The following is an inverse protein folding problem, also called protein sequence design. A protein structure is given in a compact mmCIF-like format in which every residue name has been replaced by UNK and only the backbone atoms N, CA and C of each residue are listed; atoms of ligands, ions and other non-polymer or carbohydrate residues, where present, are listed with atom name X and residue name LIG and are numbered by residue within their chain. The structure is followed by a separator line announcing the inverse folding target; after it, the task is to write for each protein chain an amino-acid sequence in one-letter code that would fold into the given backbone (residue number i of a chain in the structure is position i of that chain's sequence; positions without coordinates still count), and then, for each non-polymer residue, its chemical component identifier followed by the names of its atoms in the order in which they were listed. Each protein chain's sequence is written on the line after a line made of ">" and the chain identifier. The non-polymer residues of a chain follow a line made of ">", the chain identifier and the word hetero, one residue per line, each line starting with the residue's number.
data_IF_441342835695
#
_entry.id   IF_441342835695
#
_cell.length_a   1.000
_cell.length_b   1.000
_cell.length_c   1.000
_cell.angle_alpha   90.00
_cell.angle_beta   90.00
_cell.angle_gamma   90.00
#
_symmetry.space_group_name_H-M   'P 1'
#
loop_
_entity.id
_entity.type
_entity.pdbx_description
1 polymer ?
#
# COMPACT_ATOMS: atom_id res chain seq x y z
N UNK A 1 -17.75 20.14 -44.61
CA UNK A 1 -19.10 19.42 -44.40
C UNK A 1 -18.10 18.14 -43.67
N UNK A 2 -17.84 17.10 -44.33
CA UNK A 2 -16.78 15.72 -44.28
C UNK A 2 -16.21 15.77 -42.63
N UNK A 3 -14.87 16.75 -42.87
CA UNK A 3 -14.46 16.85 -41.40
C UNK A 3 -15.17 17.00 -40.07
N UNK A 4 -16.37 18.00 -39.93
CA UNK A 4 -17.09 17.84 -38.90
C UNK A 4 -17.92 16.33 -38.85
N UNK A 5 -18.47 15.18 -39.52
CA UNK A 5 -19.13 14.39 -39.78
C UNK A 5 -18.54 13.39 -38.92
N UNK A 6 -16.84 13.27 -39.26
CA UNK A 6 -16.43 12.30 -38.71
C UNK A 6 -15.53 13.01 -37.06
N UNK A 7 -15.58 14.45 -36.74
CA UNK A 7 -15.41 14.32 -35.39
C UNK A 7 -16.92 14.29 -34.81
N UNK A 8 -17.75 14.55 -35.05
CA UNK A 8 -18.83 14.12 -34.48
C UNK A 8 -19.07 12.67 -33.89
N UNK A 9 -18.86 11.75 -35.05
CA UNK A 9 -18.73 10.22 -34.80
C UNK A 9 -18.08 9.61 -33.73
N UNK A 10 -16.83 10.40 -33.85
CA UNK A 10 -15.28 10.29 -32.87
C UNK A 10 -15.54 9.97 -30.98
N UNK A 11 -16.19 11.75 -31.43
CA UNK A 11 -16.97 11.68 -29.98
C UNK A 11 -17.57 10.93 -29.33
N UNK A 12 -18.85 10.43 -30.47
CA UNK A 12 -20.14 9.62 -29.31
C UNK A 12 -19.48 8.29 -29.79
N UNK A 13 -18.09 7.61 -30.41
CA UNK A 13 -17.71 6.52 -30.09
C UNK A 13 -17.16 6.47 -28.44
N UNK A 14 -16.24 7.99 -28.14
CA UNK A 14 -15.47 7.54 -26.88
C UNK A 14 -16.98 8.12 -25.78
N UNK A 15 -17.18 8.96 -26.05
CA UNK A 15 -18.66 8.87 -25.15
C UNK A 15 -19.70 7.92 -24.32
N UNK A 16 -19.99 6.80 -25.67
CA UNK A 16 -20.36 6.17 -25.47
C UNK A 16 -19.65 4.46 -24.95
N UNK A 17 -18.28 4.72 -25.20
CA UNK A 17 -17.09 3.43 -24.55
C UNK A 17 -16.95 4.02 -22.92
N UNK A 18 -16.67 5.38 -22.37
CA UNK A 18 -16.63 5.94 -21.02
C UNK A 18 -18.04 5.31 -20.63
N UNK A 19 -19.36 5.68 -21.59
CA UNK A 19 -20.39 5.43 -20.68
C UNK A 19 -20.51 4.04 -20.47
N UNK A 20 -20.58 2.82 -20.99
CA UNK A 20 -20.53 1.29 -20.80
C UNK A 20 -19.30 1.00 -20.45
N UNK A 21 -18.37 1.16 -20.27
CA UNK A 21 -17.33 1.22 -18.91
C UNK A 21 -17.85 1.52 -17.34
N UNK A 22 -18.31 2.66 -17.47
CA UNK A 22 -18.78 3.33 -16.35
C UNK A 22 -20.16 2.23 -15.87
N UNK A 23 -20.68 1.59 -16.52
CA UNK A 23 -21.89 1.39 -16.44
C UNK A 23 -21.74 -0.41 -16.08
N UNK A 24 -20.62 -0.73 -16.87
CA UNK A 24 -19.69 -2.11 -16.41
C UNK A 24 -19.05 -2.00 -14.84
N UNK A 25 -18.91 -1.11 -14.71
CA UNK A 25 -17.94 -0.46 -12.92
C UNK A 25 -18.95 -0.21 -12.44
N UNK A 26 -20.07 0.07 -12.94
CA UNK A 26 -21.35 0.35 -11.38
C UNK A 26 -22.17 -0.71 -11.30
N UNK A 27 -22.46 -1.47 -12.39
CA UNK A 27 -23.61 -2.56 -12.48
C UNK A 27 -22.27 -4.44 -11.81
N UNK A 28 -21.14 -4.48 -12.25
CA UNK A 28 -20.44 -5.65 -11.77
C UNK A 28 -19.51 -5.53 -10.86
N UNK A 29 -18.88 -4.31 -10.29
CA UNK A 29 -17.86 -4.11 -9.91
C UNK A 29 -16.72 -4.46 -10.13
N UNK A 30 -16.50 -4.79 -11.27
CA UNK A 30 -15.15 -6.02 -11.54
C UNK A 30 -13.89 -4.98 -12.78
N UNK A 31 -15.08 -3.98 -13.20
CA UNK A 31 -13.96 -2.87 -13.91
C UNK A 31 -12.89 -1.95 -13.16
N UNK A 32 -11.90 -1.78 -13.12
CA UNK A 32 -10.62 -1.22 -12.79
C UNK A 32 -10.12 -0.17 -13.29
N UNK A 33 -9.90 0.86 -13.03
CA UNK A 33 -9.06 2.09 -13.49
C UNK A 33 -8.06 2.58 -13.16
N UNK A 34 -6.97 2.11 -13.17
CA UNK A 34 -5.51 2.28 -12.88
C UNK A 34 -5.06 4.01 -13.44
N UNK A 35 -4.26 4.74 -12.82
CA UNK A 35 -3.54 5.97 -13.30
C UNK A 35 -2.31 5.56 -13.34
N UNK A 36 -1.78 5.12 -14.37
CA UNK A 36 -0.35 4.66 -14.70
C UNK A 36 0.39 5.57 -14.66
N UNK A 37 0.10 6.72 -15.16
CA UNK A 37 1.50 7.84 -15.12
C UNK A 37 1.37 8.22 -13.74
N UNK A 38 0.76 8.19 -12.21
CA UNK A 38 0.75 8.53 -11.39
C UNK A 38 1.23 7.57 -10.36
N UNK A 39 1.06 5.92 -11.01
CA UNK A 39 1.84 4.88 -10.13
C UNK A 39 2.95 5.09 -10.56
N UNK A 40 4.04 5.21 -11.82
CA UNK A 40 5.11 4.93 -12.23
C UNK A 40 5.50 6.80 -11.42
N UNK A 41 5.12 7.95 -11.75
CA UNK A 41 5.65 9.20 -10.63
C UNK A 41 6.05 8.80 -9.20
N UNK A 42 5.10 8.10 -8.82
CA UNK A 42 5.49 8.14 -7.09
C UNK A 42 5.65 6.75 -6.55
N UNK A 43 5.77 5.82 -7.81
CA UNK A 43 6.69 4.41 -6.96
C UNK A 43 8.18 4.42 -6.50
N UNK A 44 8.29 3.14 -6.04
CA UNK A 44 10.02 3.38 -5.43
C UNK A 44 10.80 2.90 -6.81
N UNK A 45 10.02 2.80 -7.96
CA UNK A 45 10.56 1.72 -8.59
C UNK A 45 11.25 2.93 -10.09
N UNK A 46 12.42 2.67 -10.60
CA UNK A 46 13.18 3.32 -11.75
C UNK A 46 12.48 2.34 -12.97
N UNK A 47 11.82 1.04 -13.07
CA UNK A 47 11.27 0.17 -13.93
C UNK A 47 9.70 0.46 -13.97
N UNK A 48 9.30 0.09 -15.16
CA UNK A 48 8.07 0.77 -15.82
C UNK A 48 7.13 -0.59 -15.27
N UNK A 49 6.06 0.25 -14.01
CA UNK A 49 4.84 -0.62 -13.45
C UNK A 49 3.60 -0.39 -14.65
N UNK A 50 2.95 -1.33 -14.88
CA UNK A 50 2.04 -1.58 -16.27
C UNK A 50 0.44 -2.31 -15.60
N UNK A 51 0.80 -2.78 -14.67
CA UNK A 51 -0.57 -3.27 -13.64
C UNK A 51 -0.44 -3.48 -12.36
N UNK A 52 -1.43 -3.58 -12.13
CA UNK A 52 -1.63 -3.66 -10.70
C UNK A 52 -2.17 -5.10 -9.91
N UNK A 53 -2.41 -5.43 -8.61
CA UNK A 53 -2.94 -6.52 -8.19
C UNK A 53 -4.43 -6.52 -8.21
N UNK A 54 -5.04 -7.09 -7.77
CA UNK A 54 -6.71 -7.78 -7.62
C UNK A 54 -7.58 -6.20 -6.99
N UNK A 55 -6.61 -6.00 -5.68
CA UNK A 55 -6.99 -5.15 -5.16
C UNK A 55 -6.70 -3.84 -5.31
N UNK A 56 -5.32 -3.43 -6.03
CA UNK A 56 -5.53 -2.18 -6.83
C UNK A 56 -4.00 -1.69 -5.79
N UNK A 57 -3.70 -2.55 -4.60
CA UNK A 57 -3.05 -2.02 -2.95
C UNK A 57 -1.07 -2.30 -3.45
N UNK A 58 -1.11 -2.76 -4.73
CA UNK A 58 0.09 -3.22 -5.17
C UNK A 58 0.77 -2.67 -6.62
N UNK A 59 1.58 -2.28 -6.70
CA UNK A 59 1.99 -1.27 -8.39
C UNK A 59 3.32 -2.31 -8.15
N UNK A 60 4.06 -3.31 -9.10
CA UNK A 60 5.06 -4.04 -9.12
C UNK A 60 5.36 -3.52 -10.26
N UNK A 61 7.28 -3.46 -11.17
CA UNK A 61 6.95 -3.75 -11.96
C UNK A 61 7.34 -5.11 -12.91
N UNK A 62 6.77 -5.84 -13.44
CA UNK A 62 6.55 -6.93 -14.46
C UNK A 62 7.32 -6.94 -15.58
N UNK A 63 7.96 -7.85 -16.23
CA UNK A 63 9.04 -8.19 -17.65
C UNK A 63 7.97 -9.63 -18.21
N UNK A 64 7.33 -9.08 -19.25
CA UNK A 64 6.94 -10.44 -20.52
C UNK A 64 8.02 -11.16 -19.95
N UNK A 65 6.59 -12.77 -19.98
CA UNK A 65 7.30 -14.05 -19.98
C UNK A 65 7.39 -15.16 -21.59
N UNK A 66 7.42 -15.23 -22.09
CA UNK A 66 7.66 -16.28 -23.37
C UNK A 66 7.67 -17.51 -23.03
N UNK A 67 7.62 -18.27 -22.10
CA UNK A 67 7.61 -19.48 -21.43
C UNK A 67 7.95 -19.71 -20.28
N UNK A 68 7.30 -20.90 -19.25
CA UNK A 68 6.77 -20.86 -18.25
C UNK A 68 8.31 -21.05 -17.41
N UNK A 69 9.39 -21.36 -17.66
CA UNK A 69 10.69 -21.07 -17.56
C UNK A 69 11.75 -20.99 -17.61
N UNK A 70 11.24 -19.73 -18.50
CA UNK A 70 12.18 -18.52 -19.10
C UNK A 70 12.14 -17.25 -18.33
N UNK A 71 12.61 -16.28 -18.92
CA UNK A 71 13.29 -15.03 -18.41
C UNK A 71 12.25 -14.26 -18.35
N UNK A 72 11.91 -13.58 -17.64
CA UNK A 72 11.28 -12.34 -17.38
C UNK A 72 10.66 -12.59 -15.63
N UNK A 73 9.37 -11.54 -15.47
CA UNK A 73 8.81 -11.27 -13.45
C UNK A 73 7.34 -11.05 -13.85
N UNK A 74 7.33 -11.85 -12.69
CA UNK A 74 6.04 -12.42 -12.32
C UNK A 74 6.00 -11.42 -10.54
N UNK A 75 5.35 -10.30 -10.70
CA UNK A 75 5.44 -9.72 -9.48
C UNK A 75 4.72 -10.63 -8.07
N UNK A 76 5.22 -10.53 -7.14
CA UNK A 76 4.59 -11.44 -6.03
C UNK A 76 4.91 -10.31 -5.02
N UNK A 77 3.86 -9.65 -4.15
CA UNK A 77 4.25 -9.50 -2.78
C UNK A 77 3.40 -9.83 -1.69
N UNK A 78 4.79 -9.97 -0.60
CA UNK A 78 4.24 -11.11 0.95
C UNK A 78 3.31 -9.50 1.95
N UNK A 79 2.20 -9.91 2.13
CA UNK A 79 1.46 -8.94 2.92
C UNK A 79 1.58 -8.92 4.25
N UNK A 80 1.68 -7.97 5.17
CA UNK A 80 1.51 -8.00 6.47
C UNK A 80 0.64 -6.58 7.09
N UNK A 81 -0.24 -6.95 8.10
CA UNK A 81 -0.55 -5.36 8.64
C UNK A 81 -0.35 -5.38 9.89
N UNK A 82 -0.26 -4.01 10.71
CA UNK A 82 -0.30 -3.80 12.03
C UNK A 82 -1.78 -2.81 12.20
N UNK A 83 -2.11 -3.50 13.72
CA UNK A 83 -3.04 -3.25 14.00
C UNK A 83 -3.13 -1.76 14.55
N UNK A 84 -3.14 -0.55 13.93
CA UNK A 84 -2.60 0.60 14.74
C UNK A 84 -4.08 1.32 15.96
N UNK A 85 -4.70 0.71 16.23
CA UNK A 85 -6.42 1.06 16.95
C UNK A 85 -5.46 0.65 18.47
N UNK A 86 -4.60 -0.85 18.16
CA UNK A 86 -4.24 -1.06 19.73
C UNK A 86 -2.72 -1.17 20.07
N UNK A 87 -2.02 -0.83 19.13
CA UNK A 87 -0.52 -0.76 19.66
C UNK A 87 -0.32 0.53 20.03
N UNK A 88 0.70 0.97 20.99
CA UNK A 88 1.36 2.15 21.57
C UNK A 88 2.27 2.57 20.46
N UNK A 89 2.53 3.42 20.58
CA UNK A 89 3.15 4.74 20.00
C UNK A 89 5.29 4.08 20.05
N UNK A 90 5.15 4.34 21.16
CA UNK A 90 6.65 3.23 21.66
C UNK A 90 7.05 2.35 21.35
N UNK A 91 5.85 0.78 20.77
CA UNK A 91 5.83 -0.19 20.20
C UNK A 91 5.83 -0.59 18.95
N UNK A 92 5.58 1.01 17.86
CA UNK A 92 5.57 1.40 16.77
C UNK A 92 6.94 0.54 16.00
N UNK A 93 8.10 0.96 16.35
CA UNK A 93 9.35 1.08 15.61
C UNK A 93 9.38 -0.42 15.98
N UNK A 94 9.81 -1.02 17.07
CA UNK A 94 9.74 -2.92 17.29
C UNK A 94 8.82 -3.18 16.29
N UNK A 95 7.69 -3.09 16.51
CA UNK A 95 6.50 -3.64 15.32
C UNK A 95 6.75 -3.77 14.05
N UNK A 96 7.64 -2.79 13.46
CA UNK A 96 7.74 -2.65 12.24
C UNK A 96 8.57 -3.26 11.98
N UNK A 97 9.92 -3.16 12.55
CA UNK A 97 11.13 -4.61 12.87
C UNK A 97 10.91 -5.89 12.60
N UNK A 98 10.35 -5.73 13.67
CA UNK A 98 9.26 -7.36 13.48
C UNK A 98 8.47 -8.06 12.45
N UNK A 99 7.69 -7.19 11.82
CA UNK A 99 7.03 -7.38 10.62
C UNK A 99 7.92 -7.15 9.09
N UNK A 100 9.18 -6.65 9.10
CA UNK A 100 9.55 -6.19 8.08
C UNK A 100 10.86 -7.99 8.48
N UNK A 101 11.19 -8.20 8.88
CA UNK A 101 11.86 -9.43 9.22
C UNK A 101 11.47 -10.83 9.41
N UNK A 102 10.17 -10.81 9.85
CA UNK A 102 9.32 -12.19 9.29
C UNK A 102 8.94 -12.25 8.33
N UNK A 103 8.71 -10.99 7.16
CA UNK A 103 8.13 -11.50 5.62
C UNK A 103 9.80 -11.50 5.13
N UNK A 104 11.13 -10.80 5.63
CA UNK A 104 11.97 -11.41 4.83
C UNK A 104 12.39 -12.66 4.89
N UNK A 105 12.35 -13.18 5.74
CA UNK A 105 12.52 -14.78 6.13
C UNK A 105 11.52 -15.97 5.61
N UNK A 106 10.11 -15.61 5.22
CA UNK A 106 9.28 -15.72 4.34
C UNK A 106 9.30 -15.95 2.93
N UNK A 107 10.34 -14.83 2.52
CA UNK A 107 10.50 -14.34 1.33
C UNK A 107 11.91 -15.60 0.57
N UNK A 108 12.57 -16.15 2.03
CA UNK A 108 13.45 -17.22 1.68
C UNK A 108 12.94 -18.69 1.81
N UNK A 109 12.47 -18.41 2.80
CA UNK A 109 11.38 -19.94 3.08
C UNK A 109 9.87 -20.51 2.11
N UNK A 110 9.81 -19.71 1.35
CA UNK A 110 8.52 -20.28 0.28
C UNK A 110 9.10 -20.76 -1.01
N UNK A 111 8.33 -22.10 -1.45
CA UNK A 111 8.85 -22.69 -3.09
C UNK A 111 8.39 -21.56 -3.42
N UNK A 112 8.44 -21.29 -5.34
CA UNK A 112 8.26 -20.72 -6.30
C UNK A 112 7.14 -21.38 -7.27
N UNK A 113 6.31 -21.51 -7.45
CA UNK A 113 5.94 -22.95 -8.84
C UNK A 113 6.15 -22.57 -10.10
N UNK A 114 6.59 -21.11 -10.34
CA UNK A 114 7.40 -20.36 -11.29
C UNK A 114 8.84 -20.02 -11.38
N UNK A 115 9.66 -20.02 -12.01
CA UNK A 115 10.76 -19.55 -11.99
C UNK A 115 10.53 -17.85 -12.26
N UNK A 116 9.66 -17.10 -13.22
CA UNK A 116 9.52 -15.92 -13.47
C UNK A 116 8.89 -15.23 -11.79
N UNK A 117 8.25 -15.97 -11.07
CA UNK A 117 7.82 -15.16 -9.80
C UNK A 117 8.87 -15.60 -8.77
N UNK A 118 10.06 -16.74 -8.56
CA UNK A 118 11.11 -16.55 -8.02
C UNK A 118 12.22 -15.39 -8.30
N UNK A 119 12.29 -15.14 -9.57
CA UNK A 119 13.71 -14.35 -9.96
C UNK A 119 13.26 -13.00 -9.61
N UNK A 120 11.82 -12.33 -9.72
CA UNK A 120 11.05 -11.20 -9.50
C UNK A 120 11.02 -10.94 -7.60
N UNK A 121 10.75 -11.61 -6.93
CA UNK A 121 10.45 -11.89 -5.64
C UNK A 121 11.80 -11.94 -5.20
N UNK A 122 12.87 -12.66 -5.13
CA UNK A 122 14.25 -13.05 -4.75
C UNK A 122 15.49 -11.52 -5.25
N UNK A 123 14.89 -11.05 -6.33
CA UNK A 123 15.85 -9.77 -6.58
C UNK A 123 15.29 -8.81 -6.20
N UNK A 124 13.58 -8.27 -6.05
CA UNK A 124 13.29 -7.58 -5.63
C UNK A 124 13.01 -7.40 -4.05
N UNK A 125 12.43 -8.56 -3.50
CA UNK A 125 12.28 -8.71 -2.22
C UNK A 125 11.19 -8.02 -2.00
N UNK A 126 10.16 -7.57 -2.91
CA UNK A 126 8.97 -6.55 -2.70
C UNK A 126 8.26 -7.21 -1.11
N UNK A 127 7.57 -5.85 -0.25
CA UNK A 127 7.04 -6.50 0.92
C UNK A 127 6.06 -5.31 0.97
N UNK A 128 4.89 -5.81 1.38
CA UNK A 128 3.29 -4.64 1.26
C UNK A 128 2.95 -4.50 2.66
N UNK A 129 3.80 -4.00 3.63
CA UNK A 129 3.25 -3.56 5.51
C UNK A 129 2.06 -2.95 5.03
N UNK A 130 0.97 -2.86 5.63
CA UNK A 130 -0.14 -2.30 5.54
C UNK A 130 0.21 -1.33 7.31
N UNK A 131 -1.68 -0.98 7.78
CA UNK A 131 -1.96 -1.21 8.74
C UNK A 131 -3.52 -1.28 8.99
N UNK A 132 -4.21 -1.45 10.04
CA UNK A 132 -5.58 -1.94 10.14
C UNK A 132 -5.96 -0.72 11.53
N UNK A 133 -7.11 -0.72 11.52
CA UNK A 133 -7.91 0.08 12.59
C UNK A 133 -7.55 1.15 12.57
N UNK A 134 -7.30 2.53 11.75
CA UNK A 134 -7.17 3.61 11.58
C UNK A 134 -8.91 4.17 12.12
N UNK A 135 -9.74 3.53 12.07
CA UNK A 135 -10.84 4.17 12.42
C UNK A 135 -10.94 4.47 14.01
N UNK A 136 -10.57 3.24 14.75
CA UNK A 136 -10.54 2.93 15.84
C UNK A 136 -9.29 3.21 16.49
N UNK A 137 -7.86 4.36 15.89
CA UNK A 137 -7.35 4.76 16.00
C UNK A 137 -8.00 6.36 16.45
N UNK A 138 -8.48 7.19 15.60
CA UNK A 138 -9.27 8.51 15.48
C UNK A 138 -10.16 8.26 16.36
N UNK A 139 -11.31 7.22 17.42
CA UNK A 139 -12.07 7.03 17.95
C UNK A 139 -11.49 7.18 19.33
N UNK A 140 -10.37 6.64 19.35
CA UNK A 140 -9.28 6.57 20.33
C UNK A 140 -9.06 8.00 20.98
N UNK A 141 -8.76 8.78 19.99
CA UNK A 141 -8.22 10.42 19.91
C UNK A 141 -9.31 11.08 20.06
N UNK A 142 -10.58 10.47 19.82
CA UNK A 142 -11.61 11.15 19.78
C UNK A 142 -11.78 12.13 19.16
N UNK A 143 -10.98 11.88 17.72
CA UNK A 143 -11.12 12.15 16.88
C UNK A 143 -12.09 11.89 15.28
N UNK A 144 -12.64 12.33 14.44
CA UNK A 144 -13.36 11.95 13.28
C UNK A 144 -12.62 12.22 12.21
N UNK A 145 -13.24 11.51 11.00
CA UNK A 145 -12.01 11.50 9.37
C UNK A 145 -12.53 13.08 8.92
N UNK A 146 -13.15 13.90 8.82
CA UNK A 146 -13.43 15.09 8.65
C UNK A 146 -12.92 16.09 9.57
N UNK A 147 -12.29 16.08 10.44
CA UNK A 147 -12.16 17.00 11.65
C UNK A 147 -10.27 16.88 11.22
N UNK A 148 -9.98 18.29 11.03
CA UNK A 148 -8.84 18.65 10.57
C UNK A 148 -7.67 17.99 11.41
N UNK A 149 -8.17 17.64 12.97
CA UNK A 149 -6.96 17.24 13.51
C UNK A 149 -6.70 15.59 12.66
N UNK A 150 -7.45 14.98 12.15
CA UNK A 150 -7.51 13.82 11.74
C UNK A 150 -6.31 13.91 11.14
N UNK A 151 -5.81 14.66 9.75
CA UNK A 151 -4.99 14.96 8.74
C UNK A 151 -3.97 14.92 9.77
N UNK A 152 -3.59 16.09 11.10
CA UNK A 152 -2.18 16.08 11.69
C UNK A 152 -2.19 14.57 12.39
N UNK A 153 -3.02 13.68 13.47
CA UNK A 153 -2.46 12.53 13.38
C UNK A 153 -2.46 11.46 12.68
N UNK A 154 -2.81 11.69 11.15
CA UNK A 154 -2.56 10.80 10.22
C UNK A 154 -1.17 10.40 9.84
N UNK A 155 -1.13 11.83 9.25
CA UNK A 155 0.11 12.07 8.61
C UNK A 155 1.67 11.88 10.13
N UNK A 156 1.18 12.41 10.99
CA UNK A 156 2.47 11.38 11.76
C UNK A 156 2.61 10.10 12.32
N UNK A 157 1.27 9.59 12.25
CA UNK A 157 1.21 7.94 12.36
C UNK A 157 1.39 7.33 11.04
N UNK A 158 1.55 7.89 9.65
CA UNK A 158 1.95 7.18 8.54
C UNK A 158 3.44 7.48 8.20
N UNK A 159 3.81 9.24 8.90
CA UNK A 159 5.46 9.51 9.14
C UNK A 159 6.38 8.17 9.41
N UNK A 160 5.98 7.74 10.88
CA UNK A 160 6.46 7.43 11.92
C UNK A 160 6.48 5.74 11.10
N UNK A 161 5.69 4.93 10.77
CA UNK A 161 5.31 3.63 10.20
C UNK A 161 6.32 3.70 9.09
N UNK A 162 6.13 4.22 8.07
CA UNK A 162 7.26 4.36 7.01
C UNK A 162 7.89 4.69 7.13
N UNK A 163 8.96 5.47 8.33
CA UNK A 163 10.17 5.64 8.40
C UNK A 163 10.90 4.33 9.12
N UNK A 164 9.78 4.15 10.02
CA UNK A 164 10.54 2.77 10.58
C UNK A 164 10.63 1.04 9.61
N UNK A 165 9.96 1.44 9.46
CA UNK A 165 9.78 0.30 7.79
C UNK A 165 11.08 0.70 7.22
N UNK A 166 11.43 1.66 6.72
CA UNK A 166 12.70 2.04 5.56
C UNK A 166 14.13 1.60 7.01
N UNK A 167 14.03 1.85 7.94
CA UNK A 167 14.88 2.16 8.71
C UNK A 167 15.64 0.13 9.29
N UNK A 168 14.09 -0.01 9.16
CA UNK A 168 13.81 -2.04 9.54
C UNK A 168 15.12 -2.72 8.20
N UNK A 169 14.70 -2.00 6.89
CA UNK A 169 15.02 -2.63 5.48
C UNK A 169 16.18 -2.16 5.55
N UNK A 170 17.10 -0.93 6.09
CA UNK A 170 18.47 -0.34 6.00
C UNK A 170 19.28 -1.47 6.57
N UNK A 171 18.67 -1.78 8.26
CA UNK A 171 19.03 -2.66 9.23
C UNK A 171 19.49 -3.75 8.95
N UNK A 172 18.68 -4.45 7.91
CA UNK A 172 18.91 -6.03 7.35
C UNK A 172 19.54 -5.67 5.99
N UNK A 173 19.51 -4.84 5.25
CA UNK A 173 20.98 -4.47 4.71
C UNK A 173 21.85 -4.16 4.53
N UNK A 174 22.37 -3.68 6.04
CA UNK A 174 23.37 -3.77 6.67
C UNK A 174 24.08 -5.51 7.19
N UNK A 175 23.20 -6.18 7.65
CA UNK A 175 23.38 -7.74 8.07
C UNK A 175 23.85 -8.24 6.83
N UNK A 176 22.55 -8.58 5.82
CA UNK A 176 22.69 -9.83 4.61
C UNK A 176 23.03 -8.66 2.83
N UNK A 177 23.01 -7.96 3.30
CA UNK A 177 23.24 -6.90 1.90
C UNK A 177 21.80 -6.18 1.04
N UNK A 178 21.91 -5.64 0.66
CA UNK A 178 20.92 -5.00 -0.16
C UNK A 178 20.21 -5.99 -1.13
N UNK A 179 18.97 -5.67 -1.44
CA UNK A 179 18.28 -6.67 -2.44
C UNK A 179 19.36 -6.47 -4.28
N UNK A 180 18.95 -7.47 -4.85
CA UNK A 180 19.74 -7.63 -6.02
C UNK A 180 19.19 -6.41 -7.07
N UNK A 181 18.06 -5.91 -6.69
CA UNK A 181 17.54 -4.93 -8.02
C UNK A 181 17.71 -3.31 -7.46
N UNK A 182 18.49 -3.42 -6.34
CA UNK A 182 18.24 -1.85 -5.74
C UNK A 182 18.46 -0.81 -6.61
N UNK A 183 19.76 -0.88 -7.55
CA UNK A 183 20.20 -0.21 -8.25
C UNK A 183 18.93 0.23 -9.13
N UNK A 184 17.70 -0.53 -9.54
CA UNK A 184 16.72 -0.40 -10.50
C UNK A 184 15.41 0.33 -9.35
N UNK A 185 15.87 0.60 -8.25
CA UNK A 185 14.66 1.42 -7.42
C UNK A 185 15.56 2.79 -7.18
N UNK A 186 14.42 3.62 -7.16
CA UNK A 186 14.61 5.26 -6.95
C UNK A 186 15.76 5.38 -5.48
N UNK A 187 15.36 4.56 -4.49
CA UNK A 187 16.42 4.63 -3.56
C UNK A 187 17.79 4.55 -3.70
N UNK A 188 17.99 4.36 -4.89
CA UNK A 188 19.61 3.91 -5.33
C UNK A 188 19.82 5.37 -5.47
N UNK A 189 18.70 6.29 -6.03
CA UNK A 189 19.29 7.95 -6.03
C UNK A 189 18.86 8.76 -4.92
N UNK A 190 18.66 7.97 -4.37
CA UNK A 190 18.33 9.21 -2.49
C UNK A 190 17.15 9.43 -2.63
N UNK A 191 15.87 8.98 -3.62
CA UNK A 191 14.75 9.20 -3.60
C UNK A 191 13.99 8.62 -2.57
N UNK A 192 13.52 9.22 -1.53
CA UNK A 192 12.05 8.64 -0.50
C UNK A 192 11.05 9.00 -1.14
N UNK A 193 9.87 8.14 0.04
CA UNK A 193 8.48 8.55 -0.53
C UNK A 193 8.26 9.91 0.13
N UNK A 194 8.67 10.31 1.22
CA UNK A 194 8.79 11.99 1.33
C UNK A 194 8.70 12.76 0.20
N UNK A 195 9.77 12.59 -0.96
CA UNK A 195 10.37 13.63 -2.15
C UNK A 195 8.98 13.33 -3.27
N UNK A 196 8.57 11.82 -3.56
CA UNK A 196 7.57 11.63 -4.45
C UNK A 196 6.09 11.73 -4.26
N UNK A 197 4.84 12.44 -3.29
CA UNK A 197 4.19 12.53 -3.10
C UNK A 197 3.90 14.16 -4.08
N UNK A 198 2.39 13.82 -3.94
CA UNK A 198 1.60 14.89 -4.92
C UNK A 198 2.25 16.58 -3.66
N UNK A 199 2.54 17.18 -4.98
CA UNK A 199 3.19 18.46 -3.90
C UNK A 199 1.83 19.47 -3.69
N UNK A 200 0.43 19.29 -4.18
CA UNK A 200 -0.50 19.94 -4.14
C UNK A 200 -1.48 19.68 -2.86
N UNK A 201 -0.55 18.63 -1.91
CA UNK A 201 -1.21 17.56 -0.62
C UNK A 201 -1.03 19.37 0.23
N UNK A 202 0.55 20.17 -0.24
CA UNK A 202 0.73 20.84 1.13
C UNK A 202 -0.19 22.08 1.28
N UNK A 203 -0.90 22.21 0.22
CA UNK A 203 -2.07 23.04 -0.14
C UNK A 203 -3.27 22.62 1.32
N UNK A 204 -3.09 21.64 1.83
CA UNK A 204 -3.99 20.84 2.50
C UNK A 204 -3.59 21.04 3.83
N UNK A 205 -2.13 20.52 4.13
CA UNK A 205 -0.92 20.05 5.54
C UNK A 205 -0.03 20.44 5.23
N UNK A 206 0.07 21.55 6.38
CA UNK A 206 2.02 21.75 5.85
C UNK A 206 2.72 20.66 6.29
N UNK A 207 3.47 19.99 5.51
CA UNK A 207 4.21 18.94 5.64
C UNK A 207 5.08 19.21 7.12
N UNK A 208 5.13 18.50 7.89
CA UNK A 208 6.44 18.61 9.15
C UNK A 208 6.11 17.36 9.21
N UNK A 209 8.10 17.10 8.92
CA UNK A 209 8.88 15.87 9.33
C UNK A 209 9.46 15.88 10.71
N UNK A 210 9.19 14.83 11.74
CA UNK A 210 9.74 14.54 13.30
C UNK A 210 10.98 13.75 13.00
N UNK A 211 11.10 12.77 11.95
CA UNK A 211 12.36 12.41 12.17
C UNK A 211 13.41 12.39 10.91
N UNK A 212 14.52 11.87 11.48
CA UNK A 212 15.53 12.25 10.74
C UNK A 212 15.71 11.91 9.32
N UNK A 213 14.77 12.40 8.49
CA UNK A 213 14.85 11.68 6.65
C UNK A 213 15.96 11.43 6.05
N UNK A 214 16.91 12.90 5.98
CA UNK A 214 18.50 12.94 5.69
C UNK A 214 19.01 11.76 6.12
N UNK A 215 19.35 11.78 7.61
CA UNK A 215 20.19 10.52 8.30
C UNK A 215 19.61 9.17 7.54
N UNK A 216 18.56 8.51 7.50
CA UNK A 216 18.05 7.76 6.51
C UNK A 216 18.78 8.04 5.24
N UNK A 217 18.18 8.60 4.51
CA UNK A 217 18.83 8.53 2.54
C UNK A 217 20.21 8.71 2.68
N UNK A 218 21.05 9.16 3.77
CA UNK A 218 22.56 9.10 3.89
C UNK A 218 22.81 7.27 3.53
N UNK A 219 22.22 6.70 5.13
CA UNK A 219 22.72 5.81 5.10
C UNK A 219 22.14 4.64 4.21
N UNK A 220 20.47 4.95 3.77
CA UNK A 220 19.98 4.24 2.31
C UNK A 220 21.46 4.03 1.43
N UNK A 221 21.79 5.50 0.90
CA UNK A 221 22.96 5.61 -0.28
C UNK A 221 24.64 4.92 0.03
N UNK A 222 24.86 4.69 1.11
CA UNK A 222 25.90 4.25 1.60
C UNK A 222 25.61 2.38 1.65
N UNK A 223 24.45 1.73 2.21
CA UNK A 223 24.23 0.74 2.24
C UNK A 223 23.09 -0.37 1.93
N UNK A 224 22.47 0.67 0.61
CA UNK A 224 20.97 -0.25 0.15
C UNK A 224 20.55 -0.13 1.48
N UNK A 225 18.89 -0.63 0.52
CA UNK A 225 18.15 -1.50 0.91
C UNK A 225 17.69 -2.64 0.56
N UNK A 226 17.49 -3.55 1.80
CA UNK A 226 17.01 -5.01 1.30
C UNK A 226 15.50 -5.32 0.48
N UNK A 227 14.96 -4.40 0.48
CA UNK A 227 13.45 -4.43 0.13
C UNK A 227 13.29 -3.56 -1.03
N UNK A 228 12.74 -3.70 -2.44
CA UNK A 228 12.66 -2.61 -3.23
C UNK A 228 11.25 -1.48 -3.01
N UNK A 229 10.63 -2.20 -2.29
CA UNK A 229 9.03 -1.49 -1.49
C UNK A 229 8.78 -2.37 -0.25
N UNK A 230 7.76 -1.52 0.66
CA UNK A 230 8.29 -1.98 1.61
C UNK A 230 6.63 -1.89 2.37
N UNK A 231 5.75 -0.60 1.95
CA UNK A 231 4.40 -0.29 1.76
C UNK A 231 2.92 -0.80 1.05
N UNK A 232 2.26 -1.28 1.26
CA UNK A 232 1.05 -1.56 0.89
C UNK A 232 -0.16 -1.25 1.94
N UNK A 233 -1.12 -0.75 1.38
CA UNK A 233 -2.42 -0.37 2.28
C UNK A 233 -3.78 -1.49 1.55
N UNK A 234 -3.58 -2.71 2.10
CA UNK A 234 -4.35 -3.22 1.94
C UNK A 234 -5.71 -3.16 2.23
N UNK A 235 -6.84 -4.49 1.64
CA UNK A 235 -8.57 -4.36 2.38
C UNK A 235 -8.07 -5.71 3.14
N UNK A 236 -8.00 -5.50 4.49
CA UNK A 236 -7.52 -6.63 5.40
C UNK A 236 -8.72 -7.09 5.89
N UNK A 237 -9.58 -7.41 4.70
CA UNK A 237 -11.11 -8.11 5.37
C UNK A 237 -11.33 -9.19 6.50
N UNK A 238 -10.43 -10.11 6.09
CA UNK A 238 -10.46 -11.23 7.43
C UNK A 238 -9.16 -11.01 8.25
N UNK A 239 -8.02 -10.58 8.23
CA UNK A 239 -7.27 -10.60 9.33
C UNK A 239 -7.94 -9.25 10.23
N UNK A 240 -8.70 -8.07 9.71
CA UNK A 240 -9.27 -7.09 10.55
C UNK A 240 -10.45 -7.84 11.68
N UNK A 241 -10.80 -8.91 10.87
CA UNK A 241 -11.90 -9.69 11.89
C UNK A 241 -11.00 -10.34 12.42
N UNK A 242 -10.41 -10.92 12.36
CA UNK A 242 -9.73 -12.06 13.59
C UNK A 242 -8.74 -11.06 14.96
N UNK A 243 -8.37 -10.07 14.66
CA UNK A 243 -7.64 -9.19 14.86
C UNK A 243 -8.85 -8.32 15.99
N UNK A 244 -10.07 -8.23 15.91
CA UNK A 244 -10.97 -7.78 16.50
C UNK A 244 -10.47 -5.86 16.06
N UNK A 245 -10.18 -5.67 14.83
CA UNK A 245 -9.72 -4.00 14.11
C UNK A 245 -10.75 -3.82 13.03
N UNK A 246 -10.80 -2.34 12.76
CA UNK A 246 -11.52 -1.64 11.89
C UNK A 246 -10.79 -2.35 10.39
N UNK A 247 -11.46 -2.46 9.18
CA UNK A 247 -10.82 -2.92 8.13
C UNK A 247 -10.19 -1.68 7.15
N UNK A 248 -8.63 -1.79 7.31
CA UNK A 248 -7.48 -0.67 6.93
C UNK A 248 -7.35 0.36 7.49
N UNK A 249 -8.20 1.73 6.46
CA UNK A 249 -7.53 3.14 6.58
C UNK A 249 -9.32 3.25 6.22
N UNK A 250 -10.01 2.51 6.25
CA UNK A 250 -11.76 2.76 6.21
C UNK A 250 -12.53 3.34 7.50
N UNK A 251 -13.12 4.33 6.99
CA UNK A 251 -14.06 4.44 8.65
C UNK A 251 -15.18 3.11 7.88
N UNK A 252 -15.74 2.98 9.21
CA UNK A 252 -16.91 1.74 9.47
C UNK A 252 -18.00 1.91 9.06
N UNK A 253 -19.02 1.06 8.03
CA UNK A 253 -20.08 1.09 7.33
C UNK A 253 -20.81 1.84 8.53
N UNK A 254 -21.15 0.72 9.57
CA UNK A 254 -22.21 1.26 10.33
C UNK A 254 -21.09 0.48 11.82
N UNK A 255 -21.83 0.73 12.97
CA UNK A 255 -21.23 0.56 14.18
C UNK A 255 -21.64 -1.50 14.49
N UNK A 256 -22.02 -1.99 13.36
CA UNK A 256 -22.44 -3.58 13.60
C UNK A 256 -22.27 -4.06 12.18
N UNK A 257 -21.23 -4.80 11.37
CA UNK A 257 -21.30 -5.39 10.05
C UNK A 257 -21.60 -6.63 10.63
N UNK A 258 -22.79 -7.08 9.16
CA UNK A 258 -22.84 -8.36 9.26
C UNK A 258 -22.40 -8.84 7.87
N UNK A 259 -21.73 -9.61 7.97
CA UNK A 259 -20.70 -10.24 6.66
C UNK A 259 -21.31 -12.13 6.35
N UNK A 260 -21.96 -12.10 5.28
CA UNK A 260 -22.46 -13.20 4.87
C UNK A 260 -21.72 -14.02 3.81
N UNK A 261 -21.35 -15.02 4.41
CA UNK A 261 -20.37 -16.49 3.76
C UNK A 261 -21.28 -17.62 3.37
N UNK A 262 -20.82 -18.58 2.47
CA UNK A 262 -20.89 -19.63 2.34
C UNK A 262 -21.19 -20.50 3.66
N UNK A 263 -19.85 -20.02 4.65
CA UNK A 263 -19.87 -20.63 5.96
C UNK A 263 -20.58 -20.17 6.63
N UNK A 264 -21.20 -19.01 6.77
CA UNK A 264 -22.23 -18.75 7.46
C UNK A 264 -22.40 -16.97 7.79
N UNK A 265 -23.20 -16.62 8.73
CA UNK A 265 -22.87 -15.12 9.19
C UNK A 265 -22.48 -14.62 10.13
N UNK A 266 -21.28 -13.90 10.31
CA UNK A 266 -20.58 -13.25 10.66
C UNK A 266 -20.86 -12.12 11.45
N UNK A 267 -20.85 -11.26 12.38
CA UNK A 267 -21.42 -10.11 12.94
C UNK A 267 -20.16 -9.65 13.50
N UNK A 268 -20.00 -8.44 13.75
CA UNK A 268 -18.96 -7.40 14.16
C UNK A 268 -19.30 -6.39 14.82
N UNK A 269 -18.57 -5.96 15.68
CA UNK A 269 -19.19 -4.47 16.10
C UNK A 269 -17.51 -3.98 16.49
N UNK A 270 -17.59 -2.55 15.69
CA UNK A 270 -16.49 -1.40 16.14
C UNK A 270 -15.67 -2.48 17.45
N UNK A 271 -14.68 -1.88 17.90
CA UNK A 271 -13.92 -2.00 18.73
C UNK A 271 -14.42 -1.03 19.68
N UNK A 272 -14.40 -1.72 21.12
CA UNK A 272 -14.35 -0.60 22.44
C UNK A 272 -15.83 0.20 21.86
N UNK A 273 -16.76 -0.36 21.85
CA UNK A 273 -18.19 0.28 21.01
C UNK A 273 -19.02 1.23 22.17
N UNK A 274 -18.80 0.35 23.57
CA UNK A 274 -19.49 1.07 24.52
C UNK A 274 -19.08 2.36 24.74
N UNK A 275 -17.73 2.24 25.37
CA UNK A 275 -16.50 3.69 25.02
C UNK A 275 -16.59 4.49 24.07
N UNK A 276 -16.50 4.11 22.63
CA UNK A 276 -15.80 4.87 21.61
C UNK A 276 -17.29 5.17 20.42
N UNK A 277 -18.59 4.30 20.93
CA UNK A 277 -19.84 4.53 19.91
C UNK A 277 -19.70 6.20 19.28
N UNK A 278 -19.67 7.01 20.18
CA UNK A 278 -20.03 8.23 19.73
C UNK A 278 -18.98 9.16 18.80
N UNK A 279 -17.60 8.22 18.68
CA UNK A 279 -16.35 8.80 18.04
C UNK A 279 -16.46 8.22 16.60
N UNK A 280 -17.08 7.13 16.16
CA UNK A 280 -17.12 6.49 15.27
C UNK A 280 -17.53 6.90 13.85
N UNK A 281 -18.52 7.92 13.95
CA UNK A 281 -18.89 8.61 13.47
C UNK A 281 -18.20 9.71 12.31
#
# INVERSE_FOLDING_TARGET
>A
AMLRSLVGSEMCIRDRLITDLLKERAETGRIYIMNIDHSNTHSSFKDKVNMSNLCQEITLPTDPIDHIDGEGEIALCILSAINVGIVKEEEMESLCDLAVRGLEELIDFQEYPVKAAEVSTLSRRSLGIGYIGLAHYLAKNKVKYDDPKALELVHELTERFQYYLLCASADIAEEKGACAYFDRTKYADGILPIDTYKKSVDELVEPKYNLDWEGLRKRIKENGLRHSTLTAQMPSESSSVVSNATNGIEPPRDHLSVKKSKKGTLKQVVPQYTLLKNAYT
#
